data_IF_674245171656
#
_entry.id   IF_674245171656
#
_cell.length_a   1.000
_cell.length_b   1.000
_cell.length_c   1.000
_cell.angle_alpha   90.00
_cell.angle_beta   90.00
_cell.angle_gamma   90.00
#
_symmetry.space_group_name_H-M   'P 1'
#
loop_
_entity.id
_entity.type
_entity.pdbx_description
1 polymer ?
#
# COMPACT_ATOMS: atom_id res chain seq x y z
N UNK A 1 5.45 17.17 17.41
CA UNK A 1 5.80 17.84 16.48
C UNK A 1 4.71 18.31 15.68
N UNK A 2 5.19 19.47 14.15
CA UNK A 2 4.18 20.57 13.74
C UNK A 2 4.21 19.71 12.14
N UNK A 3 3.19 20.27 11.58
CA UNK A 3 3.54 20.02 10.15
C UNK A 3 4.71 20.11 9.14
N UNK A 4 5.23 21.26 9.59
CA UNK A 4 6.79 20.93 8.64
C UNK A 4 7.35 19.63 9.39
N UNK A 5 7.10 19.33 10.74
CA UNK A 5 7.96 18.07 11.36
C UNK A 5 7.16 16.82 10.55
N UNK A 6 6.16 16.59 10.48
CA UNK A 6 5.58 15.29 9.55
C UNK A 6 6.08 15.22 8.41
N UNK A 7 6.02 16.24 7.59
CA UNK A 7 6.55 15.88 6.27
C UNK A 7 7.92 16.13 6.28
N UNK A 8 9.12 16.48 6.89
CA UNK A 8 10.39 16.18 7.02
C UNK A 8 10.44 14.34 7.66
N UNK A 9 10.08 14.39 8.53
CA UNK A 9 9.49 12.82 8.88
C UNK A 9 9.12 11.44 8.00
N UNK A 10 8.19 12.27 7.09
CA UNK A 10 7.73 11.34 6.26
C UNK A 10 8.81 11.08 4.87
N UNK A 11 9.60 12.55 4.97
CA UNK A 11 10.56 12.20 3.67
C UNK A 11 12.23 11.83 4.06
N UNK A 12 12.18 12.02 5.30
CA UNK A 12 13.74 10.89 5.78
C UNK A 12 13.24 9.29 5.81
N UNK A 13 12.25 9.22 6.03
CA UNK A 13 11.26 7.58 5.76
C UNK A 13 11.42 7.40 4.66
N UNK A 14 10.77 7.94 3.85
CA UNK A 14 10.87 7.54 2.50
C UNK A 14 12.60 7.68 1.56
N UNK A 15 12.97 8.35 2.21
CA UNK A 15 14.37 8.26 1.49
C UNK A 15 15.43 6.83 1.99
N UNK A 16 14.82 6.87 3.19
CA UNK A 16 15.54 5.39 3.98
C UNK A 16 15.14 4.25 3.16
N UNK A 17 14.23 4.16 3.15
CA UNK A 17 13.16 3.18 2.37
C UNK A 17 13.75 2.96 0.94
N UNK A 18 13.65 3.92 -0.25
CA UNK A 18 14.23 4.05 -1.42
C UNK A 18 15.96 3.41 -1.61
N UNK A 19 16.80 3.66 -0.42
CA UNK A 19 18.04 3.28 -0.29
C UNK A 19 17.90 1.64 -0.13
N UNK A 20 16.80 1.31 0.59
CA UNK A 20 16.74 -0.30 0.94
C UNK A 20 15.98 -0.85 -0.12
N UNK A 21 15.06 -0.45 -1.06
CA UNK A 21 15.11 -0.59 -2.33
C UNK A 21 16.03 -1.03 -3.57
N UNK A 22 16.89 -0.06 -3.33
CA UNK A 22 18.23 -0.05 -4.20
C UNK A 22 19.07 -0.92 -3.79
N UNK A 23 19.59 -1.43 -2.35
CA UNK A 23 20.26 -2.42 -1.84
C UNK A 23 18.94 -3.64 -2.20
N UNK A 24 18.39 -3.79 -1.65
CA UNK A 24 17.60 -4.96 -2.22
C UNK A 24 17.46 -5.42 -3.88
N UNK A 25 17.63 -4.34 -4.58
CA UNK A 25 17.56 -5.03 -6.21
C UNK A 25 19.10 -4.99 -6.66
N UNK A 26 20.18 -4.65 -5.53
CA UNK A 26 21.55 -4.93 -6.23
C UNK A 26 21.81 -6.59 -5.38
N UNK A 27 21.15 -7.03 -4.57
CA UNK A 27 21.62 -8.43 -4.17
C UNK A 27 21.35 -9.58 -4.99
N UNK A 28 20.62 -9.68 -5.85
CA UNK A 28 19.93 -10.86 -7.34
C UNK A 28 20.25 -11.73 -6.46
N UNK A 29 19.35 -12.64 -5.82
CA UNK A 29 19.45 -14.09 -5.31
C UNK A 29 20.20 -14.97 -5.97
N UNK A 30 21.23 -15.89 -5.77
CA UNK A 30 22.00 -16.89 -6.51
C UNK A 30 20.97 -17.52 -7.57
N UNK A 31 21.22 -17.89 -8.72
CA UNK A 31 20.42 -18.73 -9.86
C UNK A 31 19.27 -17.63 -10.03
N UNK A 32 19.30 -16.70 -9.90
CA UNK A 32 18.06 -15.42 -10.78
C UNK A 32 18.44 -15.31 -12.09
N UNK A 33 17.28 -15.45 -13.01
CA UNK A 33 17.20 -14.92 -14.08
C UNK A 33 17.62 -13.40 -14.08
N UNK A 34 18.61 -12.85 -14.84
CA UNK A 34 19.01 -11.57 -15.21
C UNK A 34 17.81 -10.91 -15.17
N UNK A 35 17.24 -11.04 -16.40
CA UNK A 35 15.83 -10.60 -17.11
C UNK A 35 14.97 -10.61 -16.43
N UNK A 36 14.42 -11.91 -15.40
CA UNK A 36 13.49 -11.28 -14.54
C UNK A 36 14.00 -10.26 -13.36
N UNK A 37 14.94 -10.18 -12.49
CA UNK A 37 15.68 -9.42 -11.57
C UNK A 37 15.63 -7.87 -11.97
N UNK A 38 15.69 -7.52 -13.95
CA UNK A 38 15.27 -6.16 -14.40
C UNK A 38 14.37 -5.90 -14.25
N UNK A 39 13.41 -7.00 -14.42
CA UNK A 39 11.93 -6.41 -14.64
C UNK A 39 11.57 -6.34 -13.30
N UNK A 40 12.01 -6.86 -12.26
CA UNK A 40 11.18 -6.46 -10.97
C UNK A 40 11.95 -5.53 -10.42
N UNK A 41 13.14 -5.24 -10.52
CA UNK A 41 13.91 -3.75 -9.91
C UNK A 41 13.50 -2.48 -11.08
N UNK A 42 12.91 -2.92 -12.54
CA UNK A 42 12.15 -1.99 -13.31
C UNK A 42 11.16 -1.31 -12.02
N UNK A 43 10.21 -1.94 -12.01
CA UNK A 43 8.92 -1.43 -11.30
C UNK A 43 9.51 -0.79 -10.11
N UNK A 44 9.87 -1.85 -9.13
CA UNK A 44 10.60 -1.63 -7.91
C UNK A 44 11.26 -0.05 -7.92
N UNK A 45 12.07 0.24 -8.24
CA UNK A 45 12.57 1.15 -8.63
C UNK A 45 12.11 2.55 -9.55
N UNK A 46 11.10 1.92 -10.03
CA UNK A 46 10.12 3.21 -11.05
C UNK A 46 9.40 4.56 -10.37
N UNK A 47 9.61 4.44 -8.66
CA UNK A 47 9.24 6.00 -7.92
C UNK A 47 8.24 5.30 -7.12
N UNK A 48 7.15 6.46 -6.81
CA UNK A 48 5.96 6.03 -5.95
C UNK A 48 5.92 6.75 -4.81
N UNK A 49 5.10 6.89 -3.79
CA UNK A 49 4.83 7.77 -2.83
C UNK A 49 5.34 6.79 -1.43
N UNK A 50 5.78 5.80 -1.84
CA UNK A 50 6.30 4.98 -0.55
C UNK A 50 5.30 5.06 0.80
N UNK A 51 3.98 5.15 0.67
CA UNK A 51 3.62 5.47 1.87
C UNK A 51 3.08 3.91 2.85
N UNK A 52 3.01 2.67 1.84
CA UNK A 52 3.10 1.24 2.82
C UNK A 52 4.66 1.00 3.81
N UNK A 53 5.60 1.02 2.66
CA UNK A 53 6.76 0.85 3.96
C UNK A 53 7.08 2.17 4.66
N UNK A 54 6.59 3.45 4.30
CA UNK A 54 6.94 4.25 5.64
C UNK A 54 6.02 4.33 6.80
N UNK A 55 4.56 3.37 6.39
CA UNK A 55 4.14 3.46 7.56
C UNK A 55 4.63 2.40 8.17
N UNK A 56 5.11 0.93 7.57
CA UNK A 56 5.51 0.12 8.44
C UNK A 56 7.14 0.51 9.29
N UNK A 57 7.78 1.72 8.83
CA UNK A 57 8.69 1.68 9.57
C UNK A 57 8.33 3.01 10.59
N UNK A 58 7.52 3.18 10.58
CA UNK A 58 6.58 4.61 11.38
C UNK A 58 5.92 3.92 12.38
N UNK A 59 5.49 3.27 12.71
CA UNK A 59 4.73 1.99 13.48
C UNK A 59 5.85 1.16 13.99
N UNK A 60 6.59 0.84 13.49
CA UNK A 60 7.43 0.35 14.31
C UNK A 60 8.46 1.09 15.39
N UNK A 61 8.78 2.49 14.65
CA UNK A 61 9.19 3.48 15.53
C UNK A 61 8.55 3.73 16.76
N UNK A 62 7.24 3.63 16.78
CA UNK A 62 6.07 4.14 17.78
C UNK A 62 6.27 3.69 18.87
N UNK A 63 6.60 2.13 18.82
CA UNK A 63 7.00 1.13 20.30
C UNK A 63 8.67 0.99 20.40
N UNK A 64 9.36 1.67 19.48
CA UNK A 64 10.80 1.79 20.00
C UNK A 64 12.03 1.06 19.32
N UNK A 65 11.01 0.53 18.15
CA UNK A 65 11.86 -0.68 17.09
C UNK A 65 12.84 0.60 16.41
N UNK A 66 13.87 0.54 16.30
CA UNK A 66 15.19 1.07 15.07
C UNK A 66 14.68 1.15 13.88
N UNK A 67 14.83 1.65 12.77
CA UNK A 67 13.89 1.92 11.53
C UNK A 67 14.17 0.69 10.84
N UNK A 68 16.30 0.24 11.11
CA UNK A 68 16.74 -0.40 10.39
C UNK A 68 16.38 -2.33 10.53
N UNK A 69 15.56 -2.22 11.45
CA UNK A 69 14.87 -3.67 11.91
C UNK A 69 13.56 -3.72 11.32
N UNK A 70 12.84 -2.79 11.14
CA UNK A 70 11.53 -2.88 10.51
C UNK A 70 11.64 -2.95 9.28
N UNK A 71 13.05 -2.62 8.40
CA UNK A 71 13.12 -2.58 6.89
C UNK A 71 13.06 -3.38 5.95
N UNK A 72 13.12 -4.63 6.79
CA UNK A 72 12.71 -5.72 5.81
C UNK A 72 11.13 -6.14 5.62
N UNK A 73 10.30 -5.87 6.89
CA UNK A 73 9.41 -6.12 6.51
C UNK A 73 8.29 -5.05 5.59
N UNK A 74 9.12 -3.76 5.54
CA UNK A 74 8.88 -2.35 4.93
C UNK A 74 9.03 -2.75 3.16
N UNK A 75 10.16 -3.07 2.90
CA UNK A 75 10.28 -4.01 1.71
C UNK A 75 9.40 -4.99 1.33
N UNK A 76 9.06 -5.80 1.56
CA UNK A 76 8.03 -7.05 1.81
C UNK A 76 7.15 -5.99 1.53
N UNK A 77 6.26 -5.04 1.99
CA UNK A 77 4.85 -4.52 1.90
C UNK A 77 5.21 -3.71 0.72
N UNK A 78 6.64 -3.21 -0.08
CA UNK A 78 6.46 -2.41 -0.96
C UNK A 78 6.71 -3.84 -2.23
N UNK A 79 7.48 -4.38 -2.23
CA UNK A 79 7.49 -5.74 -2.52
C UNK A 79 5.57 -6.10 -3.47
N UNK A 80 5.07 -6.62 -2.79
CA UNK A 80 3.69 -6.89 -2.97
C UNK A 80 2.66 -5.91 -3.39
N UNK A 81 2.83 -4.42 -3.12
CA UNK A 81 2.41 -3.38 -3.57
C UNK A 81 2.84 -3.77 -4.71
N UNK A 82 4.21 -3.39 -5.44
CA UNK A 82 4.90 -3.51 -6.76
C UNK A 82 4.01 -4.41 -7.72
N UNK A 83 3.99 -5.66 -6.89
CA UNK A 83 3.59 -6.89 -7.65
C UNK A 83 2.76 -6.87 -7.95
N UNK A 84 1.33 -6.40 -7.12
CA UNK A 84 -0.13 -5.85 -7.50
C UNK A 84 -0.34 -5.24 -8.26
N UNK A 85 0.69 -4.08 -8.89
CA UNK A 85 0.37 -2.89 -9.99
C UNK A 85 1.41 -3.40 -11.09
N UNK A 86 2.16 -4.30 -11.11
CA UNK A 86 2.59 -5.23 -12.39
C UNK A 86 1.28 -5.67 -12.99
N UNK A 87 0.68 -6.91 -11.85
CA UNK A 87 -0.28 -7.86 -12.27
C UNK A 87 -1.89 -6.79 -12.66
N UNK A 88 -2.31 -5.82 -12.38
CA UNK A 88 -3.15 -5.05 -12.56
C UNK A 88 -3.09 -4.18 -14.06
N UNK A 89 -1.58 -3.91 -14.12
CA UNK A 89 -1.44 -3.32 -15.30
C UNK A 89 -1.74 -4.16 -16.74
N UNK A 90 -1.29 -5.57 -16.52
CA UNK A 90 -1.48 -6.71 -17.81
C UNK A 90 -2.85 -6.24 -18.59
N UNK A 91 -2.67 -6.75 -19.62
CA UNK A 91 -4.05 -7.07 -20.84
C UNK A 91 -4.60 -7.14 -20.69
N UNK A 92 -5.24 -8.53 -19.90
CA UNK A 92 -6.30 -9.35 -19.12
C UNK A 92 -6.48 -8.70 -18.03
N UNK A 93 -6.41 -7.32 -17.32
CA UNK A 93 -6.51 -7.00 -16.66
C UNK A 93 -6.89 -5.69 -16.60
N UNK A 94 -6.27 -4.41 -15.96
CA UNK A 94 -6.68 -2.81 -16.63
C UNK A 94 -5.55 -2.39 -17.98
N UNK A 95 -4.63 -3.66 -19.10
CA UNK A 95 -4.55 -2.65 -19.79
C UNK A 95 -3.63 -1.71 -19.56
N UNK A 96 -2.84 -1.27 -18.86
CA UNK A 96 -2.39 -0.18 -19.05
C UNK A 96 -0.45 0.23 -19.44
N UNK A 97 -0.84 1.10 -20.26
CA UNK A 97 0.82 1.51 -21.15
C UNK A 97 1.61 2.20 -20.26
N UNK A 98 1.01 2.76 -19.73
CA UNK A 98 2.16 3.74 -18.48
C UNK A 98 1.49 3.37 -17.00
N UNK A 99 2.68 3.84 -16.28
CA UNK A 99 2.89 4.12 -14.66
C UNK A 99 3.83 4.76 -14.36
N UNK A 100 3.58 5.76 -13.39
CA UNK A 100 4.28 6.23 -12.51
C UNK A 100 5.13 7.00 -13.96
N UNK A 101 4.11 7.66 -15.03
CA UNK A 101 5.07 8.20 -16.20
C UNK A 101 5.96 7.25 -17.19
N UNK A 102 5.99 6.01 -16.64
CA UNK A 102 7.17 4.98 -17.91
C UNK A 102 5.98 3.98 -18.31
N UNK A 103 6.96 3.09 -19.22
CA UNK A 103 6.12 2.64 -19.76
C UNK A 103 5.74 1.16 -18.39
N UNK A 104 4.75 0.43 -18.52
CA UNK A 104 4.60 -0.71 -17.64
C UNK A 104 5.32 -1.77 -18.05
N UNK A 105 5.13 -2.60 -16.81
CA UNK A 105 6.46 -3.84 -17.02
C UNK A 105 6.10 -4.49 -18.21
N UNK A 106 4.46 -4.80 -18.74
CA UNK A 106 4.35 -5.81 -19.37
C UNK A 106 4.94 -5.32 -21.11
N UNK A 107 4.34 -4.09 -21.26
CA UNK A 107 5.00 -2.91 -22.57
C UNK A 107 6.47 -3.33 -22.65
N UNK A 108 7.28 -3.27 -21.70
CA UNK A 108 9.00 -3.30 -21.67
C UNK A 108 9.08 -4.34 -21.81
N UNK A 109 8.85 -6.08 -20.74
CA UNK A 109 9.61 -6.94 -20.85
C UNK A 109 8.93 -7.85 -21.68
N UNK A 110 7.66 -7.48 -21.77
CA UNK A 110 6.45 -8.87 -22.33
C UNK A 110 5.87 -9.07 -21.36
N UNK A 111 4.40 -9.57 -21.66
CA UNK A 111 3.05 -10.47 -20.53
C UNK A 111 4.21 -11.29 -19.38
N UNK A 112 4.85 -12.33 -20.40
CA UNK A 112 5.31 -13.38 -19.39
C UNK A 112 6.40 -13.34 -18.45
N UNK A 113 6.86 -12.14 -18.91
CA UNK A 113 8.09 -11.34 -17.42
C UNK A 113 7.04 -10.93 -16.71
N UNK A 114 6.43 -10.11 -16.87
CA UNK A 114 5.36 -9.19 -16.01
C UNK A 114 4.85 -10.32 -14.81
N UNK A 115 4.35 -11.21 -15.74
CA UNK A 115 3.64 -12.33 -15.19
C UNK A 115 4.59 -12.93 -13.94
N UNK A 116 5.56 -13.20 -14.47
CA UNK A 116 6.84 -14.39 -13.10
C UNK A 116 7.46 -13.13 -12.56
N UNK A 117 7.93 -11.42 -12.76
CA UNK A 117 8.28 -10.72 -11.94
C UNK A 117 7.24 -10.35 -10.89
N UNK A 118 5.85 -10.11 -11.35
CA UNK A 118 4.72 -10.17 -9.61
C UNK A 118 5.05 -11.29 -9.31
N UNK A 119 4.70 -12.53 -9.63
CA UNK A 119 5.01 -13.89 -8.77
C UNK A 119 6.06 -13.39 -7.78
N UNK A 120 7.30 -14.12 -8.39
CA UNK A 120 8.26 -13.83 -7.64
C UNK A 120 8.62 -12.64 -6.11
N UNK A 121 7.79 -11.38 -6.71
CA UNK A 121 7.96 -10.38 -5.69
C UNK A 121 7.24 -10.67 -4.94
N UNK A 122 5.91 -11.29 -5.34
CA UNK A 122 4.73 -11.79 -4.23
C UNK A 122 5.63 -12.58 -3.34
N UNK A 123 6.41 -13.76 -3.24
CA UNK A 123 6.71 -15.14 -2.71
C UNK A 123 8.36 -14.53 -2.38
N UNK A 124 8.93 -13.12 -3.04
CA UNK A 124 9.69 -12.58 -2.21
C UNK A 124 9.54 -11.96 -1.07
N UNK A 125 8.28 -11.56 -1.02
CA UNK A 125 7.68 -10.27 -0.08
C UNK A 125 7.58 -11.61 1.33
N UNK A 126 7.58 -12.92 1.31
CA UNK A 126 7.76 -13.65 2.55
C UNK A 126 9.18 -14.45 2.56
N UNK A 127 9.94 -14.72 1.53
CA UNK A 127 11.42 -15.53 1.96
C UNK A 127 12.15 -14.25 2.58
N UNK A 128 11.84 -13.18 2.05
CA UNK A 128 12.90 -12.13 2.15
C UNK A 128 13.10 -11.65 3.91
N UNK A 129 11.96 -11.20 3.97
CA UNK A 129 11.85 -10.59 5.47
C UNK A 129 11.79 -11.61 6.35
N UNK A 130 11.65 -12.58 5.94
CA UNK A 130 11.62 -14.20 7.21
C UNK A 130 13.22 -14.37 7.11
N UNK A 131 13.74 -14.58 6.26
CA UNK A 131 15.19 -14.49 6.33
C UNK A 131 16.18 -13.31 6.94
N UNK A 132 15.39 -11.70 6.85
CA UNK A 132 16.55 -11.30 7.64
C UNK A 132 15.76 -10.41 8.87
N UNK A 133 14.54 -11.02 9.45
CA UNK A 133 14.15 -10.64 10.78
C UNK A 133 14.49 -11.72 11.52
N UNK A 134 14.76 -12.75 10.91
CA UNK A 134 15.52 -13.99 12.01
C UNK A 134 17.14 -13.91 12.13
N UNK A 135 17.77 -13.19 11.13
CA UNK A 135 18.96 -13.24 11.49
C UNK A 135 18.67 -11.89 12.31
N UNK A 136 18.18 -10.57 12.41
CA UNK A 136 18.23 -9.81 13.37
C UNK A 136 17.54 -9.99 14.82
N UNK A 137 17.40 -11.30 14.85
CA UNK A 137 17.20 -11.57 16.25
C UNK A 137 15.64 -11.56 16.83
N UNK A 138 14.59 -11.39 15.52
CA UNK A 138 13.10 -10.84 16.15
C UNK A 138 13.06 -11.86 16.78
N UNK A 139 12.03 -11.87 17.72
CA UNK A 139 10.99 -12.94 18.38
C UNK A 139 10.12 -13.46 17.29
N UNK A 140 10.45 -14.81 17.15
CA UNK A 140 9.55 -15.77 15.97
C UNK A 140 8.06 -15.00 15.93
N UNK A 141 7.41 -15.51 16.90
CA UNK A 141 6.11 -14.99 17.68
C UNK A 141 6.10 -13.84 16.78
N UNK A 142 6.39 -12.74 16.77
CA UNK A 142 6.00 -11.24 16.14
C UNK A 142 6.36 -11.06 14.67
N UNK A 143 7.37 -12.18 14.26
CA UNK A 143 7.72 -12.69 13.03
C UNK A 143 6.52 -13.13 12.24
N UNK A 144 5.99 -14.58 12.84
CA UNK A 144 4.72 -14.91 12.37
C UNK A 144 3.68 -14.34 12.58
N UNK A 145 3.32 -13.03 13.07
CA UNK A 145 2.14 -12.39 13.81
C UNK A 145 2.18 -11.76 12.23
N UNK A 146 3.48 -10.98 12.23
CA UNK A 146 3.09 -9.90 10.97
C UNK A 146 3.24 -10.48 9.72
N UNK A 147 3.63 -11.55 9.44
CA UNK A 147 4.10 -12.17 8.33
C UNK A 147 1.95 -12.86 8.00
N UNK A 148 1.51 -13.53 9.16
CA UNK A 148 0.32 -13.37 8.83
C UNK A 148 -0.57 -12.64 8.45
N UNK A 149 -0.63 -11.04 8.97
CA UNK A 149 -1.20 -10.00 8.84
C UNK A 149 -0.30 -9.92 7.46
N UNK A 150 0.07 -9.64 6.85
CA UNK A 150 0.50 -9.99 5.65
C UNK A 150 0.19 -10.78 4.20
N UNK A 151 0.25 -11.99 4.90
CA UNK A 151 -0.77 -13.19 3.89
C UNK A 151 -2.47 -12.89 3.94
N UNK A 152 -2.79 -12.39 5.04
CA UNK A 152 -4.22 -12.04 4.97
C UNK A 152 -4.90 -11.17 4.17
N UNK A 153 -3.57 -9.64 3.72
CA UNK A 153 -3.52 -8.77 3.42
C UNK A 153 -3.60 -9.24 1.51
N UNK A 154 -2.92 -10.21 1.32
CA UNK A 154 -2.77 -10.58 -0.23
C UNK A 154 -3.94 -11.44 -0.57
N UNK A 155 -4.38 -12.36 0.72
CA UNK A 155 -4.87 -13.77 0.44
C UNK A 155 -6.22 -13.33 -0.34
N UNK A 156 -7.51 -14.13 -0.46
CA UNK A 156 -8.59 -14.44 -1.15
C UNK A 156 -9.76 -13.07 -0.58
N UNK A 157 -9.66 -12.69 0.40
CA UNK A 157 -10.60 -11.94 1.04
C UNK A 157 -9.57 -9.89 1.20
N UNK A 158 -8.27 -10.38 0.80
CA UNK A 158 -7.35 -8.96 0.89
C UNK A 158 -7.57 -8.71 -0.76
N UNK A 159 -6.13 -7.72 -1.50
CA UNK A 159 -5.64 -7.22 -2.37
C UNK A 159 -6.74 -8.15 -3.48
N UNK A 160 -6.70 -9.24 -3.74
CA UNK A 160 -6.98 -10.04 -5.01
C UNK A 160 -8.54 -10.55 -4.69
N UNK A 161 -8.79 -10.70 -3.66
CA UNK A 161 -10.58 -10.05 -3.25
C UNK A 161 -10.85 -8.63 -4.10
N UNK A 162 -10.49 -8.03 -3.47
CA UNK A 162 -10.57 -6.41 -4.25
C UNK A 162 -10.39 -6.22 -5.13
N UNK A 163 -10.03 -6.77 -6.07
CA UNK A 163 -9.13 -6.81 -7.78
C UNK A 163 -10.68 -7.54 -8.12
N UNK A 164 -11.16 -8.62 -7.62
CA UNK A 164 -11.91 -9.28 -8.41
C UNK A 164 -13.32 -8.20 -8.43
N UNK A 165 -13.64 -8.07 -7.15
CA UNK A 165 -14.54 -6.88 -6.82
C UNK A 165 -14.87 -5.82 -7.96
N UNK A 166 -13.47 -5.34 -8.05
CA UNK A 166 -13.31 -3.81 -8.77
C UNK A 166 -13.51 -4.47 -10.66
N UNK A 167 -13.44 -5.49 -10.94
CA UNK A 167 -12.82 -5.93 -12.36
C UNK A 167 -13.90 -6.81 -13.20
N UNK A 168 -14.84 -7.16 -12.08
CA UNK A 168 -15.62 -8.89 -12.57
C UNK A 168 -16.73 -8.50 -12.36
N UNK A 169 -17.82 -8.11 -13.13
CA UNK A 169 -19.31 -7.35 -13.28
C UNK A 169 -19.95 -8.71 -12.62
N UNK A 170 -19.33 -10.11 -12.61
CA UNK A 170 -20.33 -11.52 -12.46
C UNK A 170 -19.99 -11.27 -10.87
N UNK A 171 -19.12 -10.90 -9.84
CA UNK A 171 -19.08 -11.10 -8.80
C UNK A 171 -19.69 -9.85 -7.92
N UNK A 172 -20.48 -8.83 -8.61
CA UNK A 172 -21.25 -7.61 -8.07
C UNK A 172 -22.02 -7.99 -6.38
N UNK A 173 -21.89 -7.16 -6.00
CA UNK A 173 -22.27 -7.15 -4.30
C UNK A 173 -23.23 -5.80 -4.75
N UNK A 174 -24.29 -5.56 -3.52
CA UNK A 174 -24.98 -4.19 -3.50
C UNK A 174 -24.26 -3.04 -3.97
N UNK A 175 -25.04 -2.09 -4.70
CA UNK A 175 -24.27 -0.97 -5.41
C UNK A 175 -23.74 0.15 -4.61
N UNK A 176 -24.28 0.17 -3.23
CA UNK A 176 -24.44 1.36 -2.16
C UNK A 176 -23.32 0.80 -0.88
N UNK A 177 -22.40 -0.90 -1.22
CA UNK A 177 -21.51 -1.34 -0.42
C UNK A 177 -20.49 -1.37 -1.50
N UNK A 178 -20.41 -1.78 -2.80
CA UNK A 178 -19.42 -2.10 -3.42
C UNK A 178 -18.03 -1.07 -3.35
N UNK A 179 -18.46 0.13 -3.65
CA UNK A 179 -17.33 0.92 -3.15
C UNK A 179 -16.39 1.22 -2.12
N UNK A 180 -17.24 0.64 -0.77
CA UNK A 180 -16.58 0.42 0.13
C UNK A 180 -15.56 -1.08 -0.05
N UNK A 181 -16.19 -2.21 -0.31
CA UNK A 181 -15.59 -2.94 -0.13
C UNK A 181 -14.51 -2.93 -1.09
N UNK A 182 -14.48 -2.61 -2.14
CA UNK A 182 -13.44 -2.49 -2.85
C UNK A 182 -12.58 -1.62 -2.23
N UNK A 183 -12.64 -0.36 -1.16
CA UNK A 183 -11.92 0.42 -0.79
C UNK A 183 -11.29 0.06 -0.14
N UNK A 184 -11.85 -1.25 1.19
CA UNK A 184 -11.44 -1.98 2.25
C UNK A 184 -10.76 -3.50 1.63
N UNK A 185 -10.65 -3.64 0.70
CA UNK A 185 -10.10 -5.32 0.49
C UNK A 185 -8.97 -4.86 -0.73
N UNK A 186 -9.24 -3.77 -1.79
CA UNK A 186 -7.92 -3.86 -2.50
C UNK A 186 -7.01 -2.48 -1.93
N UNK A 187 -7.64 -1.61 -1.60
CA UNK A 187 -6.52 -0.36 -0.84
C UNK A 187 -6.62 -0.31 0.40
N UNK A 188 -7.45 -0.23 1.10
CA UNK A 188 -7.21 -0.07 2.89
C UNK A 188 -6.39 -1.50 3.35
N UNK A 189 -6.40 -2.77 3.21
CA UNK A 189 -6.14 -3.92 3.65
C UNK A 189 -4.70 -3.74 3.80
N UNK A 190 -4.12 -2.96 2.66
CA UNK A 190 -2.47 -3.35 2.44
C UNK A 190 -2.19 -2.17 3.43
N UNK A 191 -2.74 -1.30 3.21
CA UNK A 191 -2.42 0.16 4.16
C UNK A 191 -2.82 -0.38 5.57
N UNK A 192 -3.49 -1.03 5.78
CA UNK A 192 -3.76 -1.67 7.50
C UNK A 192 -2.92 -2.74 7.79
N UNK A 193 -2.23 -3.22 6.71
CA UNK A 193 -0.85 -4.73 6.74
C UNK A 193 0.38 -3.94 7.15
N UNK A 194 0.51 -2.36 6.36
CA UNK A 194 1.70 -1.48 6.89
C UNK A 194 1.61 -1.08 7.91
N UNK A 195 0.70 -0.89 8.60
CA UNK A 195 0.75 -0.08 9.96
C UNK A 195 0.92 -1.61 10.81
N UNK A 196 -0.07 -2.46 10.84
CA UNK A 196 0.07 -3.41 12.05
C UNK A 196 1.20 -4.44 12.17
N UNK A 197 1.43 -4.57 10.75
CA UNK A 197 3.08 -5.51 10.56
C UNK A 197 4.44 -4.43 11.36
N UNK A 198 4.24 -3.34 11.04
CA UNK A 198 5.84 -2.69 11.69
C UNK A 198 5.22 -2.43 13.39
N UNK A 199 3.92 -2.47 13.94
CA UNK A 199 3.72 -2.73 15.25
C UNK A 199 3.36 -3.56 16.15
N UNK A 200 3.21 -5.02 15.84
CA UNK A 200 3.34 -5.97 15.63
C UNK A 200 5.28 -6.57 15.78
N UNK A 201 5.44 -6.07 15.21
CA UNK A 201 7.19 -6.75 14.83
C UNK A 201 7.73 -5.81 16.10
N UNK A 202 7.40 -4.96 17.06
CA UNK A 202 8.10 -3.88 17.49
C UNK A 202 7.41 -4.39 19.21
N UNK A 203 6.55 -5.18 18.92
CA UNK A 203 6.00 -5.98 20.37
C UNK A 203 4.79 -4.82 20.81
N UNK A 204 4.19 -4.15 20.11
CA UNK A 204 2.59 -3.17 21.04
C UNK A 204 1.57 -4.16 21.10
N UNK A 205 1.47 -3.77 22.71
CA UNK A 205 0.05 -4.54 23.20
C UNK A 205 -1.11 -4.61 22.17
N UNK A 206 -1.74 -5.33 22.70
CA UNK A 206 -3.51 -5.64 22.04
C UNK A 206 -4.10 -4.33 21.29
N UNK A 207 -4.10 -3.51 22.52
CA UNK A 207 -5.15 -1.87 22.94
C UNK A 207 -5.03 -1.11 21.48
N UNK A 208 -3.06 -1.00 21.35
CA UNK A 208 -2.62 -0.45 20.09
C UNK A 208 -2.90 -1.46 19.26
N UNK A 209 -2.96 -2.61 19.23
CA UNK A 209 -2.90 -3.76 17.96
C UNK A 209 -4.16 -2.69 17.29
N UNK A 210 -5.57 -3.30 17.93
CA UNK A 210 -6.36 -2.53 17.70
C UNK A 210 -7.09 -1.42 17.53
N UNK A 211 -6.45 -0.33 18.12
CA UNK A 211 -6.28 0.99 17.67
C UNK A 211 -5.69 1.18 16.13
N UNK A 212 -4.89 1.02 15.78
CA UNK A 212 -4.08 0.64 14.51
C UNK A 212 -4.71 -0.45 14.02
N UNK A 213 -4.90 -1.29 13.81
CA UNK A 213 -6.22 -1.43 12.94
C UNK A 213 -7.54 -1.05 12.04
N UNK A 214 -7.95 -0.32 13.21
CA UNK A 214 -9.10 0.71 12.73
C UNK A 214 -8.80 2.12 12.09
N UNK A 215 -7.63 2.42 12.96
CA UNK A 215 -7.04 3.42 11.82
C UNK A 215 -6.45 3.10 10.80
N UNK A 216 -5.85 1.93 10.24
CA UNK A 216 -5.51 1.34 8.90
C UNK A 216 -6.94 1.43 8.31
N UNK A 217 -7.83 0.70 8.96
CA UNK A 217 -9.33 1.02 7.99
C UNK A 217 -9.69 1.81 7.60
N UNK A 218 -9.72 3.05 8.38
CA UNK A 218 -10.54 4.30 8.31
C UNK A 218 -9.00 5.03 7.36
N UNK A 219 -8.21 4.77 7.34
CA UNK A 219 -7.41 5.70 6.51
C UNK A 219 -6.84 4.87 5.19
N UNK A 220 -7.18 3.82 4.78
CA UNK A 220 -7.38 3.19 3.47
C UNK A 220 -8.75 3.30 3.26
N UNK A 221 -9.95 3.52 3.48
CA UNK A 221 -11.29 3.84 2.81
C UNK A 221 -11.17 5.39 2.38
N UNK A 222 -10.55 6.11 3.77
CA UNK A 222 -9.70 7.74 3.00
C UNK A 222 -9.11 7.77 1.93
N UNK A 223 -8.39 7.18 1.94
CA UNK A 223 -7.10 7.06 1.23
C UNK A 223 -7.96 6.76 -1.00
N UNK A 224 -8.87 5.69 -0.14
CA UNK A 224 -9.38 5.52 -2.26
C UNK A 224 -10.33 6.62 -2.16
N UNK A 225 -11.18 7.17 -1.54
CA UNK A 225 -11.83 8.01 -1.58
C UNK A 225 -10.99 9.62 -2.04
N UNK A 226 -10.70 9.60 -1.48
CA UNK A 226 -9.48 11.08 -2.39
C UNK A 226 -8.98 10.35 -3.31
N UNK A 227 -8.38 9.21 -3.57
CA UNK A 227 -8.08 8.58 -5.58
C UNK A 227 -9.30 8.77 -6.48
N UNK A 228 -10.12 8.03 -6.28
CA UNK A 228 -11.68 8.41 -6.69
C UNK A 228 -11.69 10.09 -6.92
N UNK A 229 -11.75 10.82 -6.17
CA UNK A 229 -11.81 12.31 -6.29
C UNK A 229 -10.67 13.17 -7.33
N UNK A 230 -9.66 12.47 -7.20
CA UNK A 230 -8.70 13.14 -7.94
C UNK A 230 -8.57 12.43 -9.21
N UNK A 231 -9.29 10.86 -9.61
CA UNK A 231 -8.99 10.63 -10.67
C UNK A 231 -10.65 11.57 -12.15
N UNK A 232 -11.40 12.30 -11.56
CA UNK A 232 -12.12 13.05 -12.20
C UNK A 232 -11.92 14.39 -11.79
N UNK A 233 -10.77 14.78 -10.94
CA UNK A 233 -10.57 16.37 -10.61
C UNK A 233 -9.21 16.80 -11.23
N UNK A 234 -8.21 15.69 -11.53
CA UNK A 234 -6.88 15.67 -12.09
C UNK A 234 -6.67 15.84 -13.06
N UNK A 235 -6.02 16.35 -13.70
CA UNK A 235 -5.19 16.36 -14.80
C UNK A 235 -4.45 15.41 -15.10
N UNK A 236 -4.21 15.21 -16.76
CA UNK A 236 -3.45 13.56 -16.73
C UNK A 236 -1.97 13.47 -16.55
N UNK A 237 -1.44 14.82 -16.43
CA UNK A 237 -0.04 14.72 -16.29
C UNK A 237 0.09 14.80 -14.65
N UNK A 238 -1.01 15.00 -14.33
CA UNK A 238 -0.67 15.19 -12.53
C UNK A 238 -1.12 13.70 -11.83
N UNK A 239 -1.82 12.33 -12.44
CA UNK A 239 -2.16 11.41 -12.27
C UNK A 239 -1.49 10.54 -12.60
N UNK A 240 -0.23 10.67 -13.70
CA UNK A 240 0.65 10.05 -13.90
C UNK A 240 0.33 7.99 -14.31
N UNK A 241 -0.63 8.04 -14.48
CA UNK A 241 -1.63 6.78 -15.18
C UNK A 241 -3.08 7.77 -15.95
N UNK A 242 -3.27 6.87 -16.83
CA UNK A 242 -4.20 6.89 -18.07
C UNK A 242 -5.52 7.78 -16.91
N UNK A 243 -6.01 9.08 -17.40
CA UNK A 243 -7.14 9.37 -17.05
C UNK A 243 -8.25 9.18 -17.82
N UNK A 244 -9.48 9.64 -16.79
CA UNK A 244 -10.94 9.05 -17.42
C UNK A 244 -11.37 7.43 -17.40
N UNK A 245 -10.63 6.67 -17.02
CA UNK A 245 -10.55 5.48 -17.09
C UNK A 245 -11.83 4.60 -16.28
N UNK A 246 -12.23 5.23 -15.24
CA UNK A 246 -13.32 4.67 -14.56
C UNK A 246 -14.46 4.88 -14.80
N UNK A 247 -14.67 6.16 -15.55
CA UNK A 247 -15.87 6.00 -16.51
C UNK A 247 -16.12 5.37 -17.91
N UNK A 248 -14.60 5.26 -18.59
CA UNK A 248 -15.15 4.66 -19.80
C UNK A 248 -15.51 2.74 -19.05
N UNK A 249 -14.74 2.39 -18.02
CA UNK A 249 -15.14 1.06 -17.51
C UNK A 249 -16.56 0.75 -16.63
N UNK A 250 -17.14 2.05 -16.65
CA UNK A 250 -18.26 1.79 -15.83
C UNK A 250 -17.86 1.47 -14.03
N UNK A 251 -17.20 1.42 -13.85
CA UNK A 251 -16.60 1.49 -12.15
C UNK A 251 -17.38 2.28 -11.18
N UNK A 252 -17.62 1.72 -10.24
CA UNK A 252 -18.87 2.42 -8.95
C UNK A 252 -17.61 2.69 -8.16
N UNK A 253 -17.25 3.83 -8.39
CA UNK A 253 -16.70 4.80 -7.86
C UNK A 253 -17.72 5.51 -6.33
N UNK A 254 -16.86 6.10 -5.28
CA UNK A 254 -17.71 6.97 -4.58
C UNK A 254 -18.03 8.34 -5.23
N UNK A 255 -17.22 8.74 -6.31
CA UNK A 255 -17.72 9.86 -7.15
C UNK A 255 -18.59 9.57 -7.70
N UNK A 256 -19.20 8.50 -8.78
CA UNK A 256 -20.13 8.00 -9.57
C UNK A 256 -21.46 7.92 -8.63
N UNK A 257 -21.29 7.18 -7.06
CA UNK A 257 -22.35 6.87 -6.57
C UNK A 257 -22.67 8.27 -5.59
N UNK A 258 -21.92 8.89 -5.20
CA UNK A 258 -22.51 10.15 -4.33
C UNK A 258 -22.25 11.40 -4.37
N UNK A 259 -21.61 11.36 -5.72
CA UNK A 259 -20.60 12.64 -6.44
C UNK A 259 -19.53 13.47 -5.76
N UNK A 260 -18.75 14.30 -6.22
CA UNK A 260 -17.42 14.67 -5.44
C UNK A 260 -17.86 15.75 -4.70
N UNK A 261 -18.55 16.46 -3.64
CA UNK A 261 -19.20 17.20 -2.75
C UNK A 261 -19.26 16.17 -1.67
N UNK A 262 -20.19 14.76 -1.64
CA UNK A 262 -20.48 13.93 -0.64
C UNK A 262 -19.27 13.45 -0.74
N UNK A 263 -18.31 12.78 -1.82
CA UNK A 263 -17.52 12.07 -1.36
C UNK A 263 -16.18 12.42 -0.53
N UNK A 264 -15.85 14.06 -1.07
CA UNK A 264 -15.06 14.78 0.48
C UNK A 264 -15.48 14.43 1.21
N UNK A 265 -16.98 14.66 1.95
CA UNK A 265 -17.28 14.81 3.78
C UNK A 265 -16.95 13.25 3.67
N UNK A 266 -17.48 12.48 3.18
CA UNK A 266 -16.68 11.02 3.55
C UNK A 266 -15.72 10.80 3.72
N UNK A 267 -14.79 11.10 2.95
CA UNK A 267 -13.24 11.35 3.16
C UNK A 267 -12.51 11.95 4.50
N UNK A 268 -13.31 13.26 4.55
CA UNK A 268 -13.19 14.12 5.85
C UNK A 268 -13.58 13.28 7.27
N UNK A 269 -14.80 11.93 7.13
CA UNK A 269 -15.12 12.26 8.38
C UNK A 269 -14.50 10.43 8.26
N UNK A 270 -14.31 9.69 7.55
CA UNK A 270 -13.35 8.80 7.44
C UNK A 270 -11.63 8.86 8.01
N UNK A 271 -11.23 9.89 7.69
CA UNK A 271 -10.15 10.85 8.05
C UNK A 271 -10.31 11.41 9.69
N UNK A 272 -11.39 11.80 10.05
CA UNK A 272 -11.29 12.09 11.20
C UNK A 272 -11.81 10.99 12.23
N UNK A 273 -12.22 9.55 11.75
CA UNK A 273 -12.31 8.44 12.69
C UNK A 273 -10.94 7.75 12.50
N UNK A 274 -10.07 7.66 11.29
CA UNK A 274 -8.68 7.06 11.75
C UNK A 274 -8.21 8.04 12.68
N UNK A 275 -7.89 9.52 13.12
CA UNK A 275 -7.25 10.19 14.26
C UNK A 275 -8.26 9.97 15.46
N UNK A 276 -9.27 9.71 15.47
CA UNK A 276 -10.44 9.13 16.88
C UNK A 276 -9.57 7.46 17.45
N UNK A 277 -9.31 6.80 16.32
CA UNK A 277 -8.55 5.47 16.40
C UNK A 277 -7.68 5.24 17.34
N UNK A 278 -6.62 6.16 16.75
CA UNK A 278 -5.63 6.67 17.64
C UNK A 278 -5.37 6.85 18.95
N UNK A 279 -6.57 7.41 19.62
CA UNK A 279 -6.68 7.40 21.36
C UNK A 279 -6.70 6.10 21.74
N UNK A 280 -6.45 5.25 21.62
CA UNK A 280 -6.38 3.98 21.94
C UNK A 280 -4.96 3.53 21.70
N UNK A 281 -3.78 3.70 20.97
CA UNK A 281 -2.73 3.34 20.91
C UNK A 281 -1.64 4.04 21.98
N UNK A 282 -1.09 3.13 22.55
CA UNK A 282 0.30 4.05 23.19
C UNK A 282 1.46 4.69 22.47
N UNK A 283 1.73 5.86 22.34
CA UNK A 283 2.84 6.55 22.43
C UNK A 283 2.41 7.91 21.78
N UNK A 284 3.45 8.14 20.85
CA UNK A 284 3.05 9.84 20.53
C UNK A 284 2.88 9.08 19.08
N UNK A 285 1.65 9.54 18.82
CA UNK A 285 0.78 8.74 17.48
C UNK A 285 0.60 10.09 16.43
N UNK A 286 1.38 11.54 16.52
CA UNK A 286 1.52 12.21 15.71
C UNK A 286 1.30 12.31 14.12
N UNK A 287 2.31 11.58 13.78
CA UNK A 287 2.90 11.07 12.98
C UNK A 287 1.78 10.38 11.60
N UNK A 288 0.87 9.68 12.41
CA UNK A 288 -0.26 9.00 11.97
C UNK A 288 -1.28 9.95 11.76
N UNK A 289 -1.85 10.56 13.24
CA UNK A 289 -3.14 11.67 13.29
C UNK A 289 -2.62 12.79 12.24
N UNK A 290 -1.39 13.36 11.95
CA UNK A 290 -0.91 14.29 10.67
C UNK A 290 -1.11 13.67 9.43
N UNK A 291 -0.71 12.57 9.38
CA UNK A 291 -1.12 11.91 7.78
C UNK A 291 -2.28 11.61 7.26
N UNK A 292 -2.86 11.42 8.17
CA UNK A 292 -4.68 11.23 8.25
C UNK A 292 -5.58 12.24 7.99
N UNK A 293 -4.99 13.57 8.38
CA UNK A 293 -5.63 15.06 8.63
C UNK A 293 -5.01 15.52 7.03
N UNK A 294 -3.41 15.38 6.62
CA UNK A 294 -3.04 15.38 5.11
C UNK A 294 -3.91 14.99 4.04
N UNK A 295 -4.67 13.78 4.20
CA UNK A 295 -5.44 13.00 3.24
C UNK A 295 -5.91 13.94 2.47
N UNK A 296 -7.06 14.75 2.93
CA UNK A 296 -8.19 15.09 2.95
C UNK A 296 -7.98 16.73 2.26
N UNK A 297 -6.68 17.38 2.12
CA UNK A 297 -6.37 18.95 2.38
C UNK A 297 -5.28 18.76 0.71
N UNK A 298 -5.52 17.32 0.27
CA UNK A 298 -4.43 16.90 -1.19
C UNK A 298 -4.88 17.75 -2.28
N UNK A 299 -3.57 18.14 -3.00
CA UNK A 299 -3.64 18.92 -4.36
C UNK A 299 -3.18 17.60 -5.27
N UNK A 300 -2.58 16.72 -4.97
CA UNK A 300 -2.31 15.48 -5.95
C UNK A 300 -1.61 14.13 -4.67
#
# INVERSE_FOLDING_TARGET
MTTPDFAAAFADTRAFVERGIADLCARRPEGTPERLMESMAYSLTAGGKRLRPVLTVQAAALFGMARERSLPMALALEMIHTASLIHDDLPAMDDDVLRRGKPTNHVRYGEAIAILAGDALMAWAFEYPLAELARLAIPSDRICGALLVLANALGPSGICGGQVLDTDDESAIPSDEHPWAVARQKTGVLIRAAVLTGAILAGADGASVDGLARYGDHLGTAFQIEDDILDVTSSPEALGKTPGKDEAQNKRTFVSLFGVDEARALAREESRRAVEALKAVRGDTFFFAALAESLVDRAN
#
